data_IF_615883501313
#
_entry.id   IF_615883501313
#
_cell.length_a   1.000
_cell.length_b   1.000
_cell.length_c   1.000
_cell.angle_alpha   90.00
_cell.angle_beta   90.00
_cell.angle_gamma   90.00
#
_symmetry.space_group_name_H-M   'P 1'
#
loop_
_entity.id
_entity.type
_entity.pdbx_description
1 polymer ?
#
# COMPACT_ATOMS: atom_id res chain seq x y z
N UNK A 1 18.74 -13.93 -3.10
CA UNK A 1 18.25 -13.00 -3.16
C UNK A 1 16.69 -13.03 -1.81
N UNK A 2 16.84 -12.95 -0.40
CA UNK A 2 16.17 -13.48 0.32
C UNK A 2 14.77 -12.60 0.44
N UNK A 3 13.61 -13.81 0.30
CA UNK A 3 12.32 -13.24 0.05
C UNK A 3 11.78 -13.31 -1.05
N UNK A 4 12.80 -14.18 -2.45
CA UNK A 4 11.93 -13.35 -3.76
C UNK A 4 10.56 -13.13 -4.17
N UNK A 5 10.10 -14.79 -4.20
CA UNK A 5 8.83 -15.03 -3.92
C UNK A 5 7.66 -13.66 -3.45
N UNK A 6 7.89 -13.48 -2.22
CA UNK A 6 7.55 -12.11 -1.89
C UNK A 6 7.39 -11.26 -2.48
N UNK A 7 8.74 -10.76 -2.79
CA UNK A 7 9.10 -9.64 -3.29
C UNK A 7 8.42 -9.78 -5.08
N UNK A 8 8.06 -10.42 -5.39
CA UNK A 8 7.81 -10.64 -6.70
C UNK A 8 5.95 -10.79 -6.52
N UNK A 9 5.15 -11.05 -5.61
CA UNK A 9 4.41 -10.99 -5.47
C UNK A 9 3.56 -9.22 -5.16
N UNK A 10 4.19 -8.85 -4.34
CA UNK A 10 3.86 -7.20 -3.61
C UNK A 10 4.25 -6.76 -4.90
N UNK A 11 5.38 -6.97 -5.79
CA UNK A 11 5.42 -5.93 -7.28
C UNK A 11 4.52 -6.30 -8.12
N UNK A 12 3.97 -7.73 -8.31
CA UNK A 12 2.77 -7.42 -8.87
C UNK A 12 1.00 -7.15 -8.66
N UNK A 13 1.39 -7.08 -7.55
CA UNK A 13 0.20 -6.55 -6.63
C UNK A 13 -0.30 -5.10 -6.76
N UNK A 14 1.49 -4.16 -6.12
CA UNK A 14 1.62 -3.12 -6.59
C UNK A 14 0.86 -2.28 -8.06
N UNK A 15 1.79 -3.06 -8.98
CA UNK A 15 1.05 -2.90 -10.43
C UNK A 15 -0.50 -2.87 -10.58
N UNK A 16 -0.97 -3.98 -10.16
CA UNK A 16 -2.59 -3.87 -10.24
C UNK A 16 -3.02 -2.69 -9.60
N UNK A 17 -2.94 -2.57 -8.39
CA UNK A 17 -3.36 -1.25 -7.78
C UNK A 17 -3.24 0.00 -7.71
N UNK A 18 -2.15 0.25 -9.04
CA UNK A 18 -1.90 1.84 -9.78
C UNK A 18 -2.47 1.51 -10.90
N UNK A 19 -2.33 0.24 -11.34
CA UNK A 19 -3.26 0.27 -13.06
C UNK A 19 -4.60 0.63 -12.42
N UNK A 20 -4.89 0.32 -11.78
CA UNK A 20 -6.96 -0.11 -11.38
C UNK A 20 -7.33 1.20 -10.56
N UNK A 21 -6.72 1.73 -9.69
CA UNK A 21 -7.08 2.67 -8.44
C UNK A 21 -6.49 4.38 -8.65
N UNK A 22 -4.95 4.25 -9.72
CA UNK A 22 -4.03 5.23 -9.69
C UNK A 22 -3.39 5.30 -11.31
N UNK A 23 -4.47 5.11 -12.37
CA UNK A 23 -4.26 4.97 -13.51
C UNK A 23 -3.14 4.67 -13.84
N UNK A 24 -1.91 3.93 -13.28
CA UNK A 24 -0.96 3.69 -13.61
C UNK A 24 -0.02 4.04 -12.64
N UNK A 25 0.04 5.24 -12.74
CA UNK A 25 0.94 6.09 -11.47
C UNK A 25 0.77 6.54 -10.24
N UNK A 26 2.06 6.24 -9.54
CA UNK A 26 1.94 6.90 -7.44
C UNK A 26 1.87 8.24 -7.44
N UNK A 27 1.87 8.97 -8.81
CA UNK A 27 1.79 10.60 -8.84
C UNK A 27 0.35 10.78 -8.55
N UNK A 28 -0.83 9.85 -8.93
CA UNK A 28 -1.96 9.69 -9.04
C UNK A 28 -2.55 9.54 -7.25
N UNK A 29 -1.43 8.79 -6.91
CA UNK A 29 -2.29 9.01 -5.25
C UNK A 29 -1.85 9.66 -4.37
N UNK A 30 -0.47 10.81 -4.83
CA UNK A 30 -0.24 11.76 -4.12
C UNK A 30 -0.94 13.34 -4.53
N UNK A 31 -1.26 13.08 -5.59
CA UNK A 31 -2.53 14.44 -5.92
C UNK A 31 -3.79 13.86 -4.93
N UNK A 32 -4.00 12.49 -5.18
CA UNK A 32 -5.66 12.53 -4.03
C UNK A 32 -5.50 12.61 -3.05
N UNK A 33 -4.17 12.31 -2.29
CA UNK A 33 -3.67 13.37 -1.06
C UNK A 33 -4.18 14.67 -0.98
N UNK A 34 -4.40 15.40 -1.93
CA UNK A 34 -4.72 16.86 -1.59
C UNK A 34 -4.11 17.45 -0.50
N UNK A 35 -2.21 17.74 -0.98
CA UNK A 35 -1.33 18.21 0.01
C UNK A 35 -1.45 17.99 1.21
N UNK A 36 -2.29 16.56 1.65
CA UNK A 36 -2.03 16.30 3.28
C UNK A 36 -1.40 14.83 3.41
N UNK A 37 0.18 15.09 3.93
CA UNK A 37 0.73 14.16 4.59
C UNK A 37 -0.02 12.84 5.11
N UNK A 38 -1.54 13.20 6.26
CA UNK A 38 -2.25 12.44 6.67
C UNK A 38 -3.11 11.34 5.69
N UNK A 39 -3.83 11.93 4.63
CA UNK A 39 -4.91 11.88 3.68
C UNK A 39 -3.22 10.74 2.56
N UNK A 40 -2.43 10.88 2.56
CA UNK A 40 -1.45 10.19 1.78
C UNK A 40 -0.99 9.16 2.38
N UNK A 41 -0.57 8.87 3.68
CA UNK A 41 -0.51 7.96 4.71
C UNK A 41 -1.81 7.03 4.51
N UNK A 42 -3.04 7.62 4.74
CA UNK A 42 -4.04 6.77 4.86
C UNK A 42 -4.21 6.09 3.63
N UNK A 43 -4.39 6.58 2.32
CA UNK A 43 -4.19 5.88 0.92
C UNK A 43 -3.42 5.08 0.73
N UNK A 44 -2.12 5.20 1.52
CA UNK A 44 -0.55 4.32 1.20
C UNK A 44 -1.81 2.87 1.89
N UNK A 45 -1.83 2.86 3.00
CA UNK A 45 -2.11 1.83 4.04
C UNK A 45 -3.37 0.89 3.70
N UNK A 46 -4.32 1.99 3.39
CA UNK A 46 -5.73 1.48 2.73
C UNK A 46 -5.61 0.79 1.23
N UNK A 47 -4.64 1.52 0.68
CA UNK A 47 -4.73 0.56 -0.76
C UNK A 47 -3.51 -0.41 -0.87
N UNK A 48 -2.39 -0.27 -0.30
CA UNK A 48 -0.94 -1.30 -0.87
C UNK A 48 -0.96 -2.05 0.69
N UNK A 49 -1.54 -3.58 1.14
CA UNK A 49 -1.63 -4.28 1.65
C UNK A 49 -0.51 -4.18 2.54
N UNK A 50 0.94 -4.09 1.11
CA UNK A 50 1.96 -4.64 2.04
C UNK A 50 2.77 -3.82 2.99
N UNK A 51 2.40 -2.05 3.06
CA UNK A 51 2.45 -0.49 4.11
C UNK A 51 1.65 -1.36 5.88
N UNK A 52 0.31 -2.35 5.47
CA UNK A 52 0.00 -2.39 6.35
C UNK A 52 0.44 -3.30 7.48
N UNK A 53 1.58 -2.64 8.30
CA UNK A 53 2.25 -3.22 9.41
C UNK A 53 0.88 -3.04 10.80
N UNK A 54 0.10 -3.97 10.58
CA UNK A 54 -0.93 -3.50 11.98
C UNK A 54 -1.11 -5.03 12.51
N UNK A 55 -0.94 -5.70 13.56
CA UNK A 55 -1.20 -6.86 14.26
C UNK A 55 -2.46 -6.76 15.05
N UNK A 56 -3.40 -7.74 15.68
CA UNK A 56 -4.21 -8.00 16.45
C UNK A 56 -3.49 -8.10 17.67
N UNK A 57 -3.37 -7.51 18.63
CA UNK A 57 -3.31 -7.67 19.89
C UNK A 57 -4.00 -8.86 20.38
N UNK A 58 -3.56 -10.02 21.26
CA UNK A 58 -3.95 -11.09 21.37
C UNK A 58 -3.47 -10.47 23.62
N UNK A 59 -5.04 -10.49 23.95
CA UNK A 59 -4.65 -10.06 25.31
C UNK A 59 -5.07 -11.38 25.91
N UNK A 60 -4.47 -12.34 25.96
CA UNK A 60 -4.29 -13.08 27.10
C UNK A 60 -4.79 -13.21 28.37
N UNK A 61 -5.84 -13.49 28.73
CA UNK A 61 -6.69 -14.16 29.89
C UNK A 61 -6.55 -14.66 30.71
#
# INVERSE_FOLDING_TARGET
MPLIEERHRILNETGKILLEKFEGSFLNCVRKSEKSAQKLMHLVVESFPSYRDVTQYESTL
#
